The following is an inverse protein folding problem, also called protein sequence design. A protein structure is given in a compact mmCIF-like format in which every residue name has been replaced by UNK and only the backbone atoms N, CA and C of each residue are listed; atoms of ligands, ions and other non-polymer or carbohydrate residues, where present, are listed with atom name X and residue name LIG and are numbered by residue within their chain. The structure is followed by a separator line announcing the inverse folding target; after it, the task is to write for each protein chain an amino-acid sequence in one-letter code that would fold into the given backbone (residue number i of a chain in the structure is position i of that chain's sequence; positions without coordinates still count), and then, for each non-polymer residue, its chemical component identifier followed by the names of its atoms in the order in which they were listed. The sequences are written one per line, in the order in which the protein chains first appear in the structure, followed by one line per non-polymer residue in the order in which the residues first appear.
data_IF_864402824736
#
_entry.id   IF_864402824736
#
_cell.length_a   1.000
_cell.length_b   1.000
_cell.length_c   1.000
_cell.angle_alpha   90.00
_cell.angle_beta   90.00
_cell.angle_gamma   90.00
#
_symmetry.space_group_name_H-M   'P 1'
#
loop_
_entity.id
_entity.type
_entity.pdbx_description
1 polymer ?
#
# COMPACT_ATOMS: atom_id res chain seq x y z
N UNK A 1 15.63 -22.39 10.46
CA UNK A 1 16.21 -20.45 10.92
C UNK A 1 15.07 -19.81 10.18
N UNK A 2 14.49 -19.38 10.78
CA UNK A 2 13.26 -18.25 9.90
C UNK A 2 13.98 -16.65 10.42
N UNK A 3 14.86 -15.83 9.64
CA UNK A 3 14.89 -15.00 9.73
C UNK A 3 13.76 -13.83 9.20
N UNK A 4 12.92 -13.67 10.30
CA UNK A 4 11.90 -12.49 10.35
C UNK A 4 12.65 -11.05 9.81
N UNK A 5 11.65 -10.91 8.65
CA UNK A 5 11.77 -10.19 8.05
C UNK A 5 11.77 -8.34 8.98
N UNK A 6 12.55 -7.91 8.95
CA UNK A 6 12.91 -6.69 10.39
C UNK A 6 12.05 -5.60 9.34
N UNK A 7 10.85 -5.04 9.24
CA UNK A 7 10.33 -4.12 9.03
C UNK A 7 11.01 -2.80 9.72
N UNK A 8 11.95 -2.28 8.76
CA UNK A 8 13.03 -0.70 9.29
C UNK A 8 11.85 0.41 8.78
N UNK A 9 12.06 1.90 9.93
CA UNK A 9 11.41 2.95 9.43
C UNK A 9 11.49 3.77 8.08
N UNK A 10 11.84 3.52 7.00
CA UNK A 10 12.30 4.34 6.25
C UNK A 10 11.98 6.32 6.59
N UNK A 11 13.37 6.47 6.88
CA UNK A 11 13.37 8.27 7.35
C UNK A 11 13.09 9.36 6.36
N UNK A 12 12.80 8.81 5.11
CA UNK A 12 11.98 9.73 3.63
C UNK A 12 10.74 9.34 4.38
N UNK A 13 10.09 8.83 5.48
CA UNK A 13 8.52 8.75 5.09
C UNK A 13 7.65 8.09 4.17
N UNK A 14 6.57 8.12 4.05
CA UNK A 14 5.30 7.12 3.43
C UNK A 14 4.53 7.51 2.20
N UNK A 15 4.28 7.25 1.14
CA UNK A 15 3.17 8.04 0.70
C UNK A 15 2.42 6.53 0.89
N UNK A 16 0.46 7.04 1.43
CA UNK A 16 -0.30 6.01 1.29
C UNK A 16 -1.70 6.97 0.62
N UNK A 17 -2.45 6.11 0.13
CA UNK A 17 -4.03 6.21 -0.48
C UNK A 17 -4.81 5.44 -0.48
N UNK A 18 -6.25 5.83 -0.47
CA UNK A 18 -7.21 4.93 -0.91
C UNK A 18 -7.68 4.84 -2.78
N UNK A 19 -7.27 4.32 -3.50
CA UNK A 19 -7.96 3.74 -4.77
C UNK A 19 -9.43 3.95 -5.02
N UNK A 20 -10.40 4.66 -4.25
CA UNK A 20 -11.22 4.55 -3.84
C UNK A 20 -12.24 5.22 -4.62
N UNK A 21 -11.96 5.60 -6.38
CA UNK A 21 -12.19 6.07 -7.52
C UNK A 21 -12.70 4.75 -8.45
N UNK A 22 -13.59 4.63 -8.65
CA UNK A 22 -13.66 3.31 -9.83
C UNK A 22 -13.83 2.18 -9.46
N UNK A 23 -13.97 1.65 -10.48
CA UNK A 23 -13.29 -0.65 -10.34
C UNK A 23 -11.91 -0.75 -10.53
N UNK A 24 -11.13 -1.76 -10.49
CA UNK A 24 -10.24 -2.55 -11.45
C UNK A 24 -9.40 -1.51 -12.18
N UNK A 25 -9.85 -1.35 -12.94
CA UNK A 25 -9.09 -0.74 -14.05
C UNK A 25 -9.12 1.00 -13.61
N UNK A 26 -9.40 1.82 -13.62
CA UNK A 26 -9.93 2.98 -12.57
C UNK A 26 -8.56 3.25 -11.66
N UNK A 27 -8.75 1.99 -10.68
CA UNK A 27 -7.96 2.00 -9.48
C UNK A 27 -6.46 1.56 -9.94
N UNK A 28 -6.47 0.66 -10.97
CA UNK A 28 -4.82 0.65 -12.08
C UNK A 28 -4.55 1.57 -11.74
N UNK A 29 -5.38 2.88 -12.65
CA UNK A 29 -4.69 3.78 -13.48
C UNK A 29 -4.39 5.10 -12.52
N UNK A 30 -4.85 4.98 -11.26
CA UNK A 30 -4.43 5.67 -10.12
C UNK A 30 -3.10 5.11 -9.40
N UNK A 31 -2.74 3.67 -9.28
CA UNK A 31 -1.84 3.14 -8.47
C UNK A 31 -0.49 3.35 -10.10
N UNK A 32 -0.67 3.47 -11.11
CA UNK A 32 0.58 4.21 -12.00
C UNK A 32 1.20 5.37 -11.30
N UNK A 33 -0.12 6.32 -11.30
CA UNK A 33 0.05 7.38 -11.24
C UNK A 33 0.75 7.83 -9.63
N UNK A 34 0.11 6.99 -8.81
CA UNK A 34 1.21 6.51 -6.55
C UNK A 34 2.48 6.24 -6.87
N UNK A 35 2.44 5.49 -8.22
CA UNK A 35 4.21 4.73 -8.58
C UNK A 35 4.85 6.17 -8.73
N UNK A 36 4.82 7.15 -9.41
CA UNK A 36 5.35 7.66 -10.23
C UNK A 36 5.11 9.00 -8.96
N UNK A 37 4.34 9.65 -8.21
CA UNK A 37 4.51 10.34 -7.10
C UNK A 37 5.64 10.07 -6.22
N UNK A 38 5.05 8.39 -5.47
CA UNK A 38 5.92 8.02 -4.40
C UNK A 38 7.17 8.10 -4.78
N UNK A 39 7.87 7.67 -5.75
CA UNK A 39 9.35 7.48 -6.73
C UNK A 39 9.52 9.12 -6.82
N UNK A 40 8.84 10.10 -7.07
CA UNK A 40 9.32 11.33 -7.50
C UNK A 40 9.72 12.35 -6.08
N UNK A 41 9.13 11.68 -4.68
CA UNK A 41 9.33 11.99 -3.71
C UNK A 41 10.30 11.28 -2.77
N UNK A 42 10.65 9.97 -3.20
CA UNK A 42 11.81 9.22 -2.68
C UNK A 42 11.01 8.66 -1.48
N UNK A 43 9.72 8.56 -1.45
CA UNK A 43 8.76 7.76 -0.31
C UNK A 43 8.89 6.35 -0.40
N UNK A 44 8.65 5.42 0.64
CA UNK A 44 7.99 4.36 0.15
C UNK A 44 6.90 4.49 0.02
N UNK A 45 6.33 3.67 -1.19
CA UNK A 45 4.67 3.63 -1.39
C UNK A 45 4.26 2.84 -0.19
N UNK A 46 3.51 2.74 0.42
CA UNK A 46 2.09 1.98 1.02
C UNK A 46 1.23 1.15 -0.07
N UNK A 47 1.63 0.06 -0.43
CA UNK A 47 0.89 -0.61 -1.47
C UNK A 47 -0.90 -0.71 -1.30
N UNK A 48 -1.22 -0.42 -1.51
CA UNK A 48 -2.74 -0.31 -0.92
C UNK A 48 -3.64 -1.74 -1.49
N UNK A 49 -4.88 -1.44 -1.00
CA UNK A 49 -5.62 -2.97 -0.88
C UNK A 49 -6.70 -2.45 -2.38
N UNK A 50 -6.86 -3.36 -3.46
CA UNK A 50 -7.66 -3.41 -4.54
C UNK A 50 -9.15 -3.37 -3.65
N UNK A 51 -10.39 -2.85 -3.98
CA UNK A 51 -11.40 -2.74 -3.66
C UNK A 51 -12.36 -3.31 -4.63
N UNK A 52 -12.99 -4.51 -4.25
CA UNK A 52 -14.04 -5.25 -5.01
C UNK A 52 -15.22 -4.74 -4.91
N UNK A 53 -16.21 -4.60 -5.28
CA UNK A 53 -17.84 -4.14 -5.02
C UNK A 53 -18.39 -5.38 -5.86
N UNK A 54 -18.57 -6.61 -4.90
CA UNK A 54 -19.18 -7.73 -4.94
C UNK A 54 -21.19 -7.11 -5.48
N UNK A 55 -21.73 -7.44 -6.58
CA UNK A 55 -23.13 -6.82 -6.99
C UNK A 55 -24.14 -7.39 -5.84
N UNK A 56 -23.87 -7.84 -4.84
CA UNK A 56 -25.09 -8.63 -4.35
C UNK A 56 -24.45 -8.32 -2.71
N UNK A 57 -23.36 -7.61 -2.25
CA UNK A 57 -22.65 -7.16 -1.11
C UNK A 57 -23.26 -5.50 -0.82
N UNK A 58 -23.41 -5.12 0.01
CA UNK A 58 -23.79 -3.90 0.57
C UNK A 58 -22.01 -3.08 0.79
N UNK A 59 -21.51 -4.43 1.47
CA UNK A 59 -19.75 -3.96 1.67
C UNK A 59 -18.84 -4.00 0.56
N UNK A 60 -18.31 -3.13 0.34
CA UNK A 60 -17.08 -3.84 -0.37
C UNK A 60 -15.81 -4.68 0.34
N UNK A 61 -15.09 -5.51 -0.65
CA UNK A 61 -14.01 -6.03 -0.57
C UNK A 61 -12.81 -5.85 -0.59
N UNK A 62 -11.44 -5.29 0.54
CA UNK A 62 -10.41 -4.97 0.21
C UNK A 62 -9.47 -6.02 0.52
N UNK A 63 -8.74 -5.94 -0.87
CA UNK A 63 -8.23 -7.26 -1.47
C UNK A 63 -6.80 -7.06 -1.42
N UNK A 64 -6.06 -7.78 -0.58
CA UNK A 64 -4.38 -6.96 -0.84
C UNK A 64 -3.85 -7.41 -2.09
N UNK A 65 -3.08 -6.44 -2.26
CA UNK A 65 -2.19 -5.86 -3.59
C UNK A 65 -1.54 -7.39 -3.94
N UNK A 66 -0.97 -8.12 -3.15
CA UNK A 66 -0.03 -9.58 -2.96
C UNK A 66 -0.98 -10.91 -3.88
N UNK A 67 -2.00 -10.65 -3.56
CA UNK A 67 -3.37 -11.39 -4.19
C UNK A 67 -3.47 -11.35 -5.51
N UNK A 68 -2.99 -10.65 -6.25
CA UNK A 68 -2.79 -10.33 -7.80
C UNK A 68 -1.65 -9.87 -8.78
N UNK A 69 -0.81 -9.18 -7.93
CA UNK A 69 0.42 -9.18 -8.29
C UNK A 69 1.21 -9.17 -7.45
N UNK A 70 2.65 -10.09 -8.11
CA UNK A 70 3.83 -10.19 -7.37
C UNK A 70 4.61 -8.42 -7.26
N UNK A 71 5.69 -8.44 -5.54
CA UNK A 71 6.03 -7.66 -4.72
C UNK A 71 7.42 -7.31 -5.39
N UNK A 72 8.03 -7.73 -5.76
CA UNK A 72 9.34 -8.33 -5.73
C UNK A 72 9.66 -7.20 -7.10
N UNK A 73 9.02 -7.53 -8.30
CA UNK A 73 9.43 -6.71 -9.33
C UNK A 73 9.15 -5.33 -8.94
N UNK A 74 8.28 -4.69 -8.01
CA UNK A 74 8.08 -3.30 -7.38
C UNK A 74 9.10 -2.73 -6.56
N UNK A 75 9.74 -3.70 -5.83
CA UNK A 75 10.89 -3.55 -4.87
C UNK A 75 12.60 -3.25 -5.41
N UNK A 76 12.66 -3.70 -7.16
CA UNK A 76 13.36 -3.19 -7.95
C UNK A 76 13.35 -1.72 -8.41
N UNK A 77 12.17 -1.57 -8.50
CA UNK A 77 12.00 -0.17 -9.24
C UNK A 77 12.05 0.96 -7.97
N UNK A 78 11.08 1.01 -6.91
CA UNK A 78 10.73 1.72 -5.70
C UNK A 78 10.61 1.31 -4.57
N UNK A 79 11.50 1.88 -3.47
CA UNK A 79 10.73 1.31 -2.13
C UNK A 79 9.27 1.05 -2.03
N UNK A 80 8.69 -0.09 -1.17
CA UNK A 80 7.40 -0.34 -1.37
C UNK A 80 6.89 -1.42 -0.12
N UNK A 81 6.26 -1.12 1.06
CA UNK A 81 5.62 -2.02 1.80
C UNK A 81 4.08 -2.31 1.33
N UNK A 82 3.84 -3.81 1.95
CA UNK A 82 2.01 -3.83 1.48
C UNK A 82 1.53 -3.42 2.76
N UNK A 83 -0.22 -2.87 2.44
CA UNK A 83 -0.64 -2.33 3.53
C UNK A 83 -0.94 -2.88 4.97
N UNK A 84 -0.77 -4.25 4.74
CA UNK A 84 -0.96 -5.46 5.96
C UNK A 84 0.51 -5.04 6.91
N UNK A 85 1.39 -5.41 6.29
CA UNK A 85 2.61 -5.23 6.95
C UNK A 85 2.73 -3.50 7.68
N UNK A 86 2.84 -2.57 6.96
CA UNK A 86 2.68 -1.08 7.33
C UNK A 86 1.71 -1.38 8.72
N UNK A 87 0.34 -1.49 8.35
CA UNK A 87 -0.49 -1.18 9.67
C UNK A 87 -0.35 -2.42 10.93
N UNK A 88 0.58 -3.67 10.58
CA UNK A 88 0.16 -4.05 12.00
C UNK A 88 2.14 -3.97 12.24
N UNK A 89 3.20 -3.30 11.87
CA UNK A 89 4.45 -3.59 11.94
C UNK A 89 5.02 -1.96 12.22
N UNK A 90 4.32 -1.43 11.32
CA UNK A 90 5.02 -0.04 11.49
C UNK A 90 3.69 0.95 12.19
N UNK A 91 2.67 1.32 11.98
CA UNK A 91 1.77 2.40 11.78
C UNK A 91 1.57 2.67 13.74
N UNK A 92 1.90 1.99 14.48
CA UNK A 92 1.13 1.93 15.75
C UNK A 92 2.93 2.60 16.70
N UNK A 93 3.92 2.51 15.53
CA UNK A 93 5.12 3.14 16.16
C UNK A 93 5.65 4.66 15.38
N UNK A 94 5.09 4.63 13.59
CA UNK A 94 5.35 6.05 13.49
C UNK A 94 4.18 6.78 13.26
N UNK A 95 3.01 6.20 12.94
CA UNK A 95 1.43 6.66 12.43
C UNK A 95 0.76 6.53 13.56
N UNK A 96 0.77 6.71 15.40
CA UNK A 96 -0.19 6.55 16.22
C UNK A 96 -1.35 7.04 15.73
N UNK A 97 -2.28 7.03 15.88
CA UNK A 97 -4.30 7.69 16.14
C UNK A 97 -3.82 9.35 16.33
N UNK A 98 -3.32 9.63 17.34
CA UNK A 98 -3.00 11.02 17.27
C UNK A 98 -2.00 12.08 16.39
N UNK A 99 -1.71 10.94 15.08
CA UNK A 99 -0.63 11.76 14.31
C UNK A 99 -1.09 11.36 12.84
N UNK A 100 -2.55 11.04 13.27
CA UNK A 100 -3.30 10.60 12.08
C UNK A 100 -4.28 12.11 11.73
N UNK A 101 -3.81 12.83 10.92
CA UNK A 101 -4.51 14.09 10.31
C UNK A 101 -4.26 14.50 8.93
#
# INVERSE_FOLDING_TARGET
MYCFAQYEVDSNGYVMFCPCMGRFGNQAEQFLGAISFARALNRTLVLPHWIEYPSRSITSNQIPFDRYFQVEPLRDYLKVILMNDFMIHLADKIWPEGKRY
#
